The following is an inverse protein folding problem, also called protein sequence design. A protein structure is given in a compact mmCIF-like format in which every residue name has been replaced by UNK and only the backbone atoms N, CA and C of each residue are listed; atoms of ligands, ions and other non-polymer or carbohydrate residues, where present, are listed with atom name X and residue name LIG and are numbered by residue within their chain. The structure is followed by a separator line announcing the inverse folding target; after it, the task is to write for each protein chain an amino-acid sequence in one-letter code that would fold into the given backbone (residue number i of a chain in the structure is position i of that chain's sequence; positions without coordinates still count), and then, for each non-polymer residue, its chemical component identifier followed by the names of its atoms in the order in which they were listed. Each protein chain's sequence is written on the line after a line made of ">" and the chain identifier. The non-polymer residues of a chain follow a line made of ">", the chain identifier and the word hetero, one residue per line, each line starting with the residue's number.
data_IF_151059814030
#
_entry.id   IF_151059814030
#
_cell.length_a   1.000
_cell.length_b   1.000
_cell.length_c   1.000
_cell.angle_alpha   90.00
_cell.angle_beta   90.00
_cell.angle_gamma   90.00
#
_symmetry.space_group_name_H-M   'P 1'
#
loop_
_entity.id
_entity.type
_entity.pdbx_description
1 polymer ?
#
# COMPACT_ATOMS: atom_id res chain seq x y z
N UNK A 1 38.06 -2.70 -8.76
CA UNK A 1 37.77 -1.51 -7.85
C UNK A 1 37.38 -0.23 -8.33
N UNK A 2 36.15 -0.24 -8.92
CA UNK A 2 35.04 1.07 -9.28
C UNK A 2 34.50 2.23 -8.10
N UNK A 3 35.36 2.83 -7.91
CA UNK A 3 34.20 3.98 -6.81
C UNK A 3 33.68 4.85 -7.85
N UNK A 4 32.76 4.73 -7.91
CA UNK A 4 31.92 5.50 -8.24
C UNK A 4 31.61 6.67 -7.34
N UNK A 5 32.04 8.02 -7.54
CA UNK A 5 31.81 9.32 -7.01
C UNK A 5 30.90 9.57 -7.72
N UNK A 6 29.66 9.05 -7.02
CA UNK A 6 27.98 10.17 -7.48
C UNK A 6 28.08 10.86 -6.08
N UNK A 7 28.77 12.22 -5.98
CA UNK A 7 28.71 13.34 -5.52
C UNK A 7 28.31 14.14 -6.67
N UNK A 8 26.86 13.57 -7.39
CA UNK A 8 25.83 14.83 -7.94
C UNK A 8 25.43 15.70 -7.00
N UNK A 9 26.06 17.13 -6.96
CA UNK A 9 25.84 18.01 -5.37
C UNK A 9 23.91 18.25 -4.87
N UNK A 10 24.10 17.80 -4.27
CA UNK A 10 22.80 17.41 -3.37
C UNK A 10 22.22 16.24 -2.64
N UNK A 11 22.83 15.24 -3.50
CA UNK A 11 22.29 14.36 -3.53
C UNK A 11 22.82 13.28 -1.81
N UNK A 12 22.39 12.65 -0.61
CA UNK A 12 23.18 12.44 0.39
C UNK A 12 23.69 10.50 0.13
N UNK A 13 24.66 10.22 0.63
CA UNK A 13 24.91 8.97 0.43
C UNK A 13 23.76 7.86 0.68
N UNK A 14 23.21 8.57 1.41
CA UNK A 14 22.03 7.58 2.18
C UNK A 14 20.82 7.53 1.11
N UNK A 15 20.48 8.83 0.33
CA UNK A 15 19.47 8.49 -0.80
C UNK A 15 19.92 7.91 -2.21
N UNK A 16 21.31 7.69 -1.81
CA UNK A 16 21.99 6.70 -3.46
C UNK A 16 21.65 5.46 -2.82
N UNK A 17 21.81 4.76 -1.97
CA UNK A 17 21.68 3.55 -0.60
C UNK A 17 20.37 3.61 -1.20
N UNK A 18 19.19 4.52 -0.63
CA UNK A 18 17.63 4.24 -0.90
C UNK A 18 17.82 3.74 -2.43
N UNK A 19 17.91 4.74 -3.14
CA UNK A 19 17.85 5.01 -4.81
C UNK A 19 18.15 2.80 -5.25
N UNK A 20 19.17 2.91 -5.07
CA UNK A 20 19.89 1.55 -5.35
C UNK A 20 19.09 0.76 -4.71
N UNK A 21 18.60 0.33 -3.58
CA UNK A 21 18.18 -0.76 -3.04
C UNK A 21 16.71 -1.13 -3.46
N UNK A 22 16.03 0.26 -3.90
CA UNK A 22 14.69 0.73 -4.60
C UNK A 22 14.80 0.03 -6.07
N UNK A 23 15.60 0.32 -6.71
CA UNK A 23 16.53 0.04 -8.02
C UNK A 23 16.32 -1.81 -8.07
N UNK A 24 17.39 -2.02 -7.12
CA UNK A 24 17.62 -3.52 -7.26
C UNK A 24 16.40 -4.76 -7.02
N UNK A 25 15.55 -4.22 -5.85
CA UNK A 25 14.62 -4.55 -5.68
C UNK A 25 13.63 -5.30 -7.12
N UNK A 26 13.59 -4.06 -7.66
CA UNK A 26 12.72 -3.66 -9.17
C UNK A 26 13.06 -4.33 -10.07
N UNK A 27 14.76 -4.88 -10.24
CA UNK A 27 15.08 -5.48 -11.72
C UNK A 27 15.00 -6.99 -11.01
N UNK A 28 13.93 -7.26 -11.55
CA UNK A 28 13.00 -9.14 -10.88
C UNK A 28 14.15 -9.84 -12.00
N UNK A 29 14.78 -10.94 -11.69
CA UNK A 29 15.31 -12.16 -12.45
C UNK A 29 15.43 -13.17 -12.02
N UNK A 30 15.14 -13.81 -13.36
CA UNK A 30 14.42 -15.39 -12.92
C UNK A 30 15.57 -16.27 -12.78
N UNK A 31 16.19 -16.01 -11.72
CA UNK A 31 17.33 -17.14 -11.09
C UNK A 31 16.39 -17.91 -9.36
N UNK A 32 17.37 -18.94 -9.48
CA UNK A 32 16.43 -20.05 -8.04
C UNK A 32 16.73 -18.91 -6.74
N UNK A 33 17.81 -18.31 -6.66
CA UNK A 33 18.27 -17.31 -5.49
C UNK A 33 17.89 -15.84 -4.93
N UNK A 34 16.90 -15.73 -6.46
CA UNK A 34 16.46 -14.18 -6.58
C UNK A 34 15.90 -14.02 -5.53
N UNK A 35 14.92 -15.00 -5.56
CA UNK A 35 13.88 -14.46 -4.23
C UNK A 35 14.57 -14.12 -2.90
N UNK A 36 15.63 -15.48 -2.56
CA UNK A 36 16.25 -14.85 -0.93
C UNK A 36 16.90 -13.58 -1.40
N UNK A 37 17.30 -13.13 -2.30
CA UNK A 37 18.10 -12.18 -2.33
C UNK A 37 17.05 -10.78 -2.63
N UNK A 38 15.97 -11.14 -2.96
CA UNK A 38 15.02 -10.17 -3.01
C UNK A 38 14.32 -10.36 -1.70
N UNK A 39 14.06 -10.79 -0.82
CA UNK A 39 13.90 -10.84 0.62
C UNK A 39 14.83 -9.92 1.41
N UNK A 40 16.38 -10.28 1.00
CA UNK A 40 17.16 -9.86 1.98
C UNK A 40 17.15 -8.11 1.53
N UNK A 41 16.87 -7.77 0.38
CA UNK A 41 16.62 -6.43 -0.32
C UNK A 41 15.35 -5.72 0.89
N UNK A 42 14.22 -6.22 0.47
CA UNK A 42 13.12 -5.91 1.22
C UNK A 42 13.21 -5.56 2.51
N UNK A 43 13.48 -6.35 3.68
CA UNK A 43 13.93 -6.50 4.63
C UNK A 43 15.01 -6.11 4.88
N UNK A 44 16.12 -5.22 4.35
CA UNK A 44 16.57 -4.04 4.17
C UNK A 44 15.79 -2.58 4.18
N UNK A 45 15.48 -2.81 3.53
CA UNK A 45 14.67 -1.40 3.15
C UNK A 45 13.41 -1.46 3.88
N UNK A 46 12.88 -2.31 4.86
CA UNK A 46 11.79 -1.86 5.55
C UNK A 46 13.02 -1.57 7.18
N UNK A 47 13.76 -2.04 7.34
CA UNK A 47 14.78 -1.58 8.30
C UNK A 47 15.08 0.07 7.83
N UNK A 48 15.57 0.40 6.78
CA UNK A 48 15.80 1.68 6.83
C UNK A 48 14.39 2.59 6.59
N UNK A 49 13.38 1.86 6.52
CA UNK A 49 12.38 2.82 6.77
C UNK A 49 11.42 3.00 7.91
N UNK A 50 11.89 1.88 8.81
CA UNK A 50 11.73 2.28 10.43
C UNK A 50 12.30 3.04 11.07
N UNK A 51 13.46 3.10 10.33
CA UNK A 51 15.07 4.08 11.02
C UNK A 51 15.08 5.70 10.69
N UNK A 52 14.80 5.65 9.22
CA UNK A 52 14.54 6.74 8.85
C UNK A 52 13.81 7.68 7.31
N UNK A 53 12.28 6.97 7.90
CA UNK A 53 11.06 6.60 6.73
C UNK A 53 11.01 8.22 6.04
N UNK A 54 11.86 9.33 6.04
CA UNK A 54 11.81 10.36 4.85
C UNK A 54 13.03 10.03 4.02
N UNK A 55 13.42 9.16 4.23
CA UNK A 55 14.49 8.63 3.21
C UNK A 55 13.25 7.80 1.98
N UNK A 56 13.40 7.55 2.32
CA UNK A 56 11.41 6.01 1.42
C UNK A 56 10.96 7.61 0.83
N UNK A 57 10.08 8.37 1.75
CA UNK A 57 9.27 9.47 1.60
C UNK A 57 10.03 10.19 0.13
N UNK A 58 10.97 10.62 0.60
CA UNK A 58 11.84 11.22 -1.25
C UNK A 58 12.03 10.53 -2.21
N UNK A 59 11.63 9.03 -2.06
CA UNK A 59 12.29 8.43 -2.94
C UNK A 59 10.78 7.63 -3.69
N UNK A 60 9.35 8.27 -2.89
CA UNK A 60 8.46 7.71 -3.79
C UNK A 60 8.35 8.26 -5.35
N UNK A 61 8.28 8.90 -5.46
CA UNK A 61 8.62 9.45 -7.44
C UNK A 61 9.39 8.20 -7.94
N UNK A 62 9.97 7.81 -7.52
CA UNK A 62 10.90 6.79 -7.89
C UNK A 62 10.16 5.07 -7.97
N UNK A 63 9.63 5.19 -7.28
CA UNK A 63 9.04 4.14 -6.98
C UNK A 63 7.47 3.95 -7.69
N UNK A 64 7.12 5.12 -8.17
CA UNK A 64 5.95 5.26 -9.07
C UNK A 64 6.46 4.72 -10.08
N UNK A 65 7.00 5.62 -10.97
CA UNK A 65 8.23 5.22 -11.85
C UNK A 65 8.23 3.84 -12.26
N UNK A 66 8.45 3.27 -11.23
CA UNK A 66 9.84 1.54 -11.25
C UNK A 66 8.14 0.68 -11.16
N UNK A 67 7.21 1.30 -10.29
CA UNK A 67 5.48 0.38 -10.94
C UNK A 67 4.84 0.39 -11.87
N UNK A 68 4.84 2.10 -12.62
CA UNK A 68 4.14 2.18 -13.50
C UNK A 68 4.78 1.59 -15.14
N UNK A 69 5.57 1.12 -15.25
CA UNK A 69 6.77 0.19 -16.55
C UNK A 69 6.28 -1.35 -16.92
N UNK A 70 6.02 -1.70 -15.13
CA UNK A 70 5.07 -2.88 -15.39
C UNK A 70 3.49 -3.21 -15.75
N UNK A 71 2.76 -2.56 -15.34
CA UNK A 71 1.52 -2.07 -15.10
C UNK A 71 0.88 -2.61 -16.85
N UNK A 72 1.21 -2.41 -17.59
CA UNK A 72 1.23 -2.66 -19.20
C UNK A 72 1.77 -3.72 -19.86
N UNK A 73 2.59 -4.58 -18.73
CA UNK A 73 3.04 -5.60 -19.46
C UNK A 73 2.05 -7.28 -19.58
N UNK A 74 2.24 -8.26 -20.60
CA UNK A 74 1.66 -9.26 -20.77
C UNK A 74 0.93 -9.92 -19.09
N UNK A 75 0.36 -10.43 -18.43
CA UNK A 75 -0.31 -11.00 -17.62
C UNK A 75 0.85 -12.55 -17.72
N UNK A 76 1.11 -13.03 -18.46
CA UNK A 76 2.11 -14.26 -18.73
C UNK A 76 3.72 -13.48 -18.08
N UNK A 77 3.86 -12.80 -18.37
CA UNK A 77 5.62 -12.00 -18.19
C UNK A 77 4.90 -11.36 -16.73
N UNK A 78 4.12 -10.81 -16.45
CA UNK A 78 3.95 -9.95 -15.11
C UNK A 78 4.05 -11.16 -13.62
N UNK A 79 3.14 -12.65 -14.28
CA UNK A 79 3.08 -13.58 -13.53
C UNK A 79 4.16 -14.64 -13.23
N UNK A 80 5.03 -14.28 -14.23
CA UNK A 80 6.42 -15.28 -14.75
C UNK A 80 7.74 -14.47 -13.99
N UNK A 81 7.74 -12.92 -14.09
CA UNK A 81 8.91 -12.21 -13.50
C UNK A 81 8.67 -12.10 -11.98
N UNK A 82 7.10 -12.52 -11.57
CA UNK A 82 7.08 -12.24 -9.94
C UNK A 82 6.73 -10.73 -9.81
N UNK A 83 6.05 -10.21 -10.75
CA UNK A 83 6.36 -8.81 -10.26
C UNK A 83 4.84 -8.48 -9.82
N UNK A 84 3.84 -8.92 -9.32
CA UNK A 84 3.04 -9.11 -8.13
C UNK A 84 3.50 -9.11 -7.28
N UNK A 85 4.57 -9.40 -6.24
CA UNK A 85 5.61 -9.50 -5.38
C UNK A 85 6.04 -8.28 -5.23
N UNK A 86 6.37 -7.75 -6.00
CA UNK A 86 7.28 -6.10 -6.04
C UNK A 86 6.16 -5.24 -5.98
N UNK A 87 4.52 -5.77 -6.30
CA UNK A 87 3.64 -4.41 -6.01
C UNK A 87 3.22 -4.80 -4.29
N UNK A 88 3.43 -6.36 -3.99
CA UNK A 88 2.62 -6.50 -2.42
C UNK A 88 3.89 -6.30 -1.61
N UNK A 89 5.54 -5.83 -1.75
CA UNK A 89 6.58 -5.58 -0.68
C UNK A 89 6.41 -3.92 -1.41
N UNK A 90 6.21 -2.76 -2.27
CA UNK A 90 5.85 -2.03 -1.90
C UNK A 90 4.57 -1.80 -1.04
N UNK A 91 3.58 -2.34 -1.38
CA UNK A 91 2.48 -1.92 -0.62
C UNK A 91 2.44 -2.08 1.17
N UNK A 92 3.49 -3.03 1.12
CA UNK A 92 3.27 -3.60 2.72
C UNK A 92 4.96 -2.14 3.04
N UNK A 93 5.64 -1.68 2.49
CA UNK A 93 6.37 -0.65 2.63
C UNK A 93 5.54 1.05 3.19
N UNK A 94 4.72 0.94 2.05
CA UNK A 94 3.79 2.47 2.13
C UNK A 94 3.04 2.14 3.39
N UNK A 95 2.40 1.27 3.60
CA UNK A 95 1.73 0.98 5.22
C UNK A 95 2.60 1.19 6.71
N UNK A 96 3.53 1.18 6.38
CA UNK A 96 5.27 1.38 7.20
C UNK A 96 5.29 3.19 7.81
N UNK A 97 5.13 3.53 6.04
CA UNK A 97 5.53 4.89 6.14
C UNK A 97 3.82 6.05 6.83
N UNK A 98 2.86 5.21 6.76
CA UNK A 98 1.96 5.83 7.71
C UNK A 98 2.25 6.26 9.25
N UNK A 99 1.37 7.34 9.40
CA UNK A 99 0.87 8.34 8.93
C UNK A 99 1.74 9.18 8.13
N UNK A 100 3.00 9.48 7.97
CA UNK A 100 3.67 10.19 7.45
C UNK A 100 3.15 10.80 5.87
N UNK A 101 3.44 9.59 5.22
CA UNK A 101 3.13 9.39 3.68
C UNK A 101 1.80 10.16 3.44
N UNK A 102 0.89 10.46 4.00
CA UNK A 102 -0.13 11.39 3.98
C UNK A 102 -0.17 12.78 4.11
N UNK A 103 1.18 13.43 4.58
CA UNK A 103 0.77 14.76 4.34
C UNK A 103 1.22 15.82 2.76
N UNK A 104 0.56 17.45 2.39
CA UNK A 104 0.25 17.27 1.16
C UNK A 104 1.52 17.60 0.11
N UNK A 105 2.90 17.54 1.02
CA UNK A 105 4.13 17.51 0.00
C UNK A 105 4.41 16.23 -0.38
N UNK A 106 3.84 14.97 -0.60
CA UNK A 106 4.17 13.80 -1.14
C UNK A 106 2.47 13.26 -1.49
N UNK A 107 1.74 14.28 -1.53
CA UNK A 107 0.63 13.57 -2.10
C UNK A 107 0.55 13.39 -3.52
N UNK A 108 1.45 14.43 -4.65
CA UNK A 108 1.35 13.66 -5.63
C UNK A 108 2.25 12.70 -6.25
N UNK A 109 3.42 11.87 -5.87
CA UNK A 109 3.88 11.04 -5.77
C UNK A 109 2.94 10.10 -5.30
N UNK A 110 2.28 9.89 -3.99
CA UNK A 110 1.47 8.87 -3.66
C UNK A 110 0.57 8.68 -4.57
N UNK A 111 -0.32 9.82 -4.91
CA UNK A 111 -1.71 9.70 -6.08
C UNK A 111 -1.01 9.09 -7.59
N UNK A 112 0.17 9.15 -8.14
CA UNK A 112 0.51 8.43 -9.00
C UNK A 112 0.59 7.06 -8.85
N UNK A 113 1.25 6.54 -7.62
CA UNK A 113 1.48 5.69 -6.94
C UNK A 113 -0.24 4.66 -7.44
N UNK A 114 -0.76 5.61 -6.52
CA UNK A 114 -2.28 4.69 -6.17
C UNK A 114 -2.88 4.51 -7.45
N UNK A 115 -3.14 5.74 -8.54
CA UNK A 115 -3.05 5.61 -9.88
C UNK A 115 -2.82 4.16 -10.68
N UNK A 116 -1.27 3.55 -10.24
CA UNK A 116 -1.14 2.15 -10.71
C UNK A 116 -1.71 1.01 -10.36
N UNK A 117 -1.76 1.23 -9.04
CA UNK A 117 -2.10 0.19 -7.83
C UNK A 117 -4.12 -0.38 -8.93
N UNK A 118 -4.91 0.80 -9.15
CA UNK A 118 -5.60 0.87 -9.99
C UNK A 118 -5.79 0.30 -11.12
N UNK A 119 -4.54 0.93 -12.20
CA UNK A 119 -4.76 0.24 -13.21
C UNK A 119 -4.19 -1.32 -13.08
N UNK A 120 -3.68 -1.42 -11.99
CA UNK A 120 -3.50 -3.00 -11.76
C UNK A 120 -4.15 -4.11 -11.48
N UNK A 121 -5.36 -3.15 -10.57
CA UNK A 121 -6.40 -3.90 -10.97
C UNK A 121 -7.42 -4.16 -11.57
N UNK A 122 -7.65 -3.07 -12.49
CA UNK A 122 -8.50 -2.98 -13.50
C UNK A 122 -8.15 -4.66 -15.17
N UNK A 123 -6.32 -4.24 -14.98
CA UNK A 123 -5.72 -4.90 -16.00
C UNK A 123 -5.90 -6.68 -15.57
N UNK A 124 -5.34 -7.39 -14.17
CA UNK A 124 -5.42 -8.38 -13.38
C UNK A 124 -6.41 -8.82 -12.71
N UNK A 125 -7.02 -8.00 -11.88
CA UNK A 125 -8.21 -8.59 -10.78
C UNK A 125 -8.57 -9.90 -11.50
N UNK A 126 -8.95 -10.18 -12.47
CA UNK A 126 -9.54 -11.32 -13.14
C UNK A 126 -8.55 -12.69 -13.21
N UNK A 127 -7.54 -12.29 -13.64
CA UNK A 127 -6.73 -13.20 -13.89
C UNK A 127 -5.59 -13.92 -12.31
N UNK A 128 -5.83 -12.32 -11.52
CA UNK A 128 -4.67 -12.60 -9.86
C UNK A 128 -5.25 -13.29 -9.31
N UNK A 129 -6.91 -13.66 -9.10
CA UNK A 129 -7.45 -14.30 -8.10
C UNK A 129 -7.05 -13.29 -6.73
N UNK A 130 -7.51 -14.60 -5.58
CA UNK A 130 -7.07 -14.39 -4.54
C UNK A 130 -6.09 -13.40 -4.47
N UNK A 131 -4.74 -13.49 -4.85
CA UNK A 131 -3.14 -12.95 -4.27
C UNK A 131 -3.91 -11.60 -4.54
N UNK A 132 -5.02 -10.98 -5.66
CA UNK A 132 -4.78 -9.61 -6.26
C UNK A 132 -5.89 -9.16 -5.20
N UNK A 133 -6.93 -9.62 -5.05
CA UNK A 133 -7.97 -9.94 -4.45
C UNK A 133 -7.17 -9.24 -2.54
N UNK A 134 -6.14 -10.00 -1.97
CA UNK A 134 -5.08 -9.56 -0.78
C UNK A 134 -5.05 -8.13 -0.86
N UNK A 135 -4.39 -7.37 -1.90
CA UNK A 135 -3.31 -6.36 -2.42
C UNK A 135 -4.58 -5.43 -2.67
N UNK A 136 -5.74 -5.59 -2.97
CA UNK A 136 -6.86 -5.01 -3.10
C UNK A 136 -7.65 -4.64 -1.61
N UNK A 137 -7.78 -5.75 -0.52
CA UNK A 137 -8.32 -5.38 0.39
C UNK A 137 -7.02 -4.29 1.69
N UNK A 138 -5.45 -4.51 1.30
CA UNK A 138 -4.56 -3.56 1.68
C UNK A 138 -4.76 -2.32 1.32
N UNK A 139 -5.36 -2.07 -0.13
CA UNK A 139 -5.45 -0.99 -0.63
C UNK A 139 -6.16 -0.15 -0.35
N UNK A 140 -7.21 -1.44 0.08
CA UNK A 140 -8.80 -0.13 0.76
C UNK A 140 -8.21 -0.12 2.07
N UNK A 141 -7.12 -0.49 2.74
CA UNK A 141 -7.60 -0.10 4.23
C UNK A 141 -6.36 0.65 4.26
N UNK A 142 -5.09 1.07 3.06
CA UNK A 142 -4.47 2.14 3.02
C UNK A 142 -5.71 3.39 2.70
N UNK A 143 -6.11 3.50 1.78
CA UNK A 143 -7.12 4.60 1.28
C UNK A 143 -7.96 5.02 2.14
N UNK A 144 -8.57 4.25 3.04
CA UNK A 144 -9.33 4.87 4.90
C UNK A 144 -7.99 5.44 5.51
N UNK A 145 -7.21 4.73 5.31
CA UNK A 145 -6.01 5.32 6.97
C UNK A 145 -5.79 7.02 5.66
N UNK A 146 -5.79 7.78 4.72
CA UNK A 146 -5.53 8.50 3.76
C UNK A 146 -6.71 9.39 4.04
N UNK A 147 -7.83 8.70 4.19
CA UNK A 147 -9.12 9.34 4.65
C UNK A 147 -9.36 10.25 5.85
N UNK A 148 -8.74 9.38 7.00
CA UNK A 148 -8.81 9.49 8.28
C UNK A 148 -7.55 10.73 8.11
N UNK A 149 -6.78 10.47 7.46
CA UNK A 149 -5.22 11.40 7.65
C UNK A 149 -5.57 12.83 7.34
N UNK A 150 -5.86 12.69 5.94
CA UNK A 150 -5.98 14.18 4.82
C UNK A 150 -7.74 14.08 4.18
N UNK A 151 -8.20 14.24 4.77
CA UNK A 151 -9.87 14.07 4.39
C UNK A 151 -9.58 14.91 2.81
N UNK A 152 -9.24 15.85 2.34
CA UNK A 152 -9.46 17.31 1.74
C UNK A 152 -8.83 16.73 0.61
N UNK A 153 -7.13 16.30 0.51
CA UNK A 153 -6.84 15.51 -0.49
C UNK A 153 -7.21 14.42 -1.04
N UNK A 154 -7.95 13.65 -0.14
CA UNK A 154 -7.98 12.12 -0.10
C UNK A 154 -9.27 12.17 -1.04
N UNK A 155 -10.25 13.07 -0.93
CA UNK A 155 -11.38 13.18 -1.68
C UNK A 155 -11.38 13.98 -2.72
N UNK A 156 -10.48 14.82 -3.32
CA UNK A 156 -9.86 15.25 -4.67
C UNK A 156 -9.76 14.24 -5.16
N UNK A 157 -8.83 13.33 -4.99
CA UNK A 157 -7.92 12.29 -5.25
C UNK A 157 -9.11 11.46 -5.62
N UNK A 158 -10.02 10.96 -4.89
CA UNK A 158 -11.17 9.85 -4.91
C UNK A 158 -12.48 10.24 -6.00
N UNK A 159 -12.60 11.61 -5.87
CA UNK A 159 -13.52 12.26 -7.03
C UNK A 159 -12.79 11.76 -8.30
N UNK A 160 -11.72 12.09 -8.51
CA UNK A 160 -10.82 12.08 -9.85
C UNK A 160 -11.27 10.36 -10.36
N UNK A 161 -10.48 9.90 -9.51
CA UNK A 161 -10.41 8.57 -9.83
C UNK A 161 -11.88 7.57 -9.70
N UNK A 162 -12.96 8.77 -9.71
CA UNK A 162 -14.36 7.76 -9.08
C UNK A 162 -14.99 6.47 -10.08
N UNK A 163 -14.69 6.57 -11.38
CA UNK A 163 -15.41 6.34 -12.66
C UNK A 163 -14.56 4.65 -12.79
N UNK A 164 -13.04 4.61 -12.26
CA UNK A 164 -12.71 3.59 -12.10
C UNK A 164 -12.60 2.92 -11.04
N UNK A 165 -12.72 3.40 -10.41
CA UNK A 165 -13.53 2.57 -8.69
C UNK A 165 -14.29 2.36 -8.29
N UNK A 166 -15.81 2.43 -9.37
CA UNK A 166 -17.04 1.85 -9.92
C UNK A 166 -16.85 0.68 -10.48
N UNK A 167 -15.87 0.80 -11.69
CA UNK A 167 -15.65 -0.06 -12.63
C UNK A 167 -15.51 -1.46 -11.50
N UNK A 168 -14.65 -1.13 -10.62
CA UNK A 168 -13.95 -2.26 -9.99
C UNK A 168 -14.79 -2.72 -9.17
N UNK A 169 -15.65 -1.97 -8.22
CA UNK A 169 -16.98 -2.02 -6.98
C UNK A 169 -18.24 -3.11 -8.14
N UNK A 170 -18.17 -3.17 -9.51
CA UNK A 170 -19.20 -3.74 -10.02
C UNK A 170 -18.44 -4.97 -10.23
N UNK A 171 -17.48 -5.30 -10.58
CA UNK A 171 -16.65 -6.95 -10.77
C UNK A 171 -16.23 -7.41 -9.24
N UNK A 172 -16.05 -6.49 -8.40
CA UNK A 172 -15.60 -6.64 -6.98
C UNK A 172 -16.00 -6.43 -5.68
N UNK A 173 -16.57 -6.76 -4.86
CA UNK A 173 -17.52 -7.25 -3.03
C UNK A 173 -16.58 -6.14 -2.49
N UNK A 174 -14.81 -6.43 -2.83
CA UNK A 174 -14.37 -5.91 -1.66
C UNK A 174 -14.31 -4.53 -2.12
N UNK A 175 -14.08 -3.98 -3.35
CA UNK A 175 -13.62 -2.73 -3.49
C UNK A 175 -15.34 -1.69 -3.14
N UNK A 176 -16.10 -2.21 -2.88
CA UNK A 176 -17.46 -1.46 -1.88
C UNK A 176 -17.17 -1.40 -0.61
N UNK A 177 -16.21 -1.77 -0.31
CA UNK A 177 -15.49 -1.07 1.40
C UNK A 177 -15.13 0.32 0.97
N UNK A 178 -14.68 0.26 -0.20
CA UNK A 178 -14.19 2.10 -0.48
C UNK A 178 -15.49 2.66 -1.14
N UNK A 179 -16.59 3.32 -0.42
CA UNK A 179 -17.51 4.05 -1.01
C UNK A 179 -17.01 5.47 -1.24
N UNK A 180 -16.67 5.97 -2.61
CA UNK A 180 -16.25 7.08 -2.83
C UNK A 180 -17.39 7.63 -3.68
N UNK A 181 -18.19 8.70 -2.64
CA UNK A 181 -18.74 9.70 -3.07
C UNK A 181 -18.39 10.88 -4.32
N UNK A 182 -19.54 10.86 -4.84
CA UNK A 182 -18.95 12.61 -5.94
C UNK A 182 -20.32 13.34 -5.89
N UNK A 183 -19.46 14.36 -5.32
CA UNK A 183 -20.66 15.82 -5.59
C UNK A 183 -21.03 15.71 -6.43
N UNK A 184 -22.27 16.57 -6.24
CA UNK A 184 -23.49 17.00 -7.30
C UNK A 184 -23.35 18.07 -7.45
N UNK A 185 -22.92 18.98 -8.72
CA UNK A 185 -22.92 20.80 -8.36
C UNK A 185 -24.29 21.16 -8.06
N UNK A 186 -24.97 20.49 -8.19
CA UNK A 186 -26.90 21.29 -7.75
C UNK A 186 -27.48 20.68 -6.68
N UNK A 187 -26.54 20.74 -5.34
CA UNK A 187 -27.16 20.03 -4.50
C UNK A 187 -28.24 19.15 -3.98
N UNK A 188 -27.85 18.26 -3.13
CA UNK A 188 -28.90 17.01 -3.27
C UNK A 188 -27.98 15.77 -3.13
N UNK A 189 -27.66 15.41 -1.64
CA UNK A 189 -27.07 13.89 -1.24
C UNK A 189 -25.61 13.84 -1.12
N UNK A 190 -24.76 14.18 0.49
CA UNK A 190 -24.13 13.43 1.12
C UNK A 190 -24.51 12.36 1.86
N UNK A 191 -23.55 11.23 1.14
CA UNK A 191 -23.45 10.13 1.91
C UNK A 191 -22.51 9.44 1.71
N UNK A 192 -21.52 9.98 2.65
CA UNK A 192 -20.08 9.31 3.01
C UNK A 192 -21.25 7.90 3.84
N UNK A 193 -20.54 6.74 3.38
CA UNK A 193 -20.73 5.37 4.10
C UNK A 193 -19.89 4.57 4.02
N UNK A 194 -19.25 5.24 4.74
CA UNK A 194 -17.71 3.88 5.51
C UNK A 194 -18.67 3.41 6.92
N UNK A 195 -19.12 2.66 6.51
CA UNK A 195 -18.72 1.24 7.45
C UNK A 195 -18.86 -0.16 6.87
N UNK A 196 -17.85 -0.65 6.83
CA UNK A 196 -17.76 -2.14 7.39
C UNK A 196 -16.71 -2.12 8.22
N UNK A 197 -16.55 -2.80 9.66
CA UNK A 197 -15.53 -3.05 10.45
C UNK A 197 -14.69 -4.16 9.81
N UNK A 198 -13.51 -3.90 9.05
CA UNK A 198 -12.69 -4.54 10.06
C UNK A 198 -12.03 -4.41 10.66
N UNK A 199 -13.14 -5.92 11.57
CA UNK A 199 -12.72 -6.16 12.62
C UNK A 199 -11.41 -6.12 12.99
N UNK A 200 -10.17 -5.90 13.66
CA UNK A 200 -8.63 -6.32 13.82
C UNK A 200 -9.19 -7.84 13.76
N UNK A 201 -8.05 -8.32 13.33
CA UNK A 201 -7.67 -10.05 13.18
C UNK A 201 -6.88 -10.30 14.91
N UNK A 202 -7.87 -10.15 15.83
CA UNK A 202 -7.88 -10.38 17.38
C UNK A 202 -8.95 -10.27 17.90
N UNK A 203 -10.17 -10.29 17.93
CA UNK A 203 -11.75 -9.97 18.98
C UNK A 203 -11.72 -11.10 19.71
N UNK A 204 -11.09 -12.68 18.99
CA UNK A 204 -11.15 -13.50 20.06
C UNK A 204 -10.43 -14.05 21.29
N UNK A 205 -9.21 -13.04 21.04
CA UNK A 205 -8.08 -13.49 21.72
C UNK A 205 -8.27 -12.30 22.83
N UNK A 206 -9.21 -10.83 22.87
CA UNK A 206 -9.11 -10.12 23.80
C UNK A 206 -10.97 -10.40 24.61
N UNK A 207 -11.34 -11.49 24.27
CA UNK A 207 -12.63 -11.63 24.81
C UNK A 207 -12.44 -12.67 25.83
N UNK A 208 -11.25 -13.57 25.91
CA UNK A 208 -10.87 -14.71 26.34
C UNK A 208 -10.22 -14.41 27.77
N UNK A 209 -9.40 -13.40 27.30
CA UNK A 209 -8.48 -12.62 28.13
C UNK A 209 -9.44 -11.63 29.01
N UNK A 210 -10.36 -11.11 29.27
CA UNK A 210 -11.55 -10.16 29.44
C UNK A 210 -12.52 -11.48 30.57
N UNK A 211 -12.72 -12.53 29.99
CA UNK A 211 -13.56 -13.58 30.57
C UNK A 211 -12.68 -13.86 31.65
N UNK A 212 -11.32 -14.47 30.96
CA UNK A 212 -10.59 -15.38 32.24
C UNK A 212 -10.09 -14.13 33.72
N UNK A 213 -10.36 -12.90 33.24
CA UNK A 213 -10.37 -11.66 34.17
C UNK A 213 -11.20 -11.78 34.90
N UNK A 214 -12.82 -11.62 34.92
CA UNK A 214 -13.73 -11.72 35.00
C UNK A 214 -13.88 -13.15 35.97
N UNK A 215 -13.49 -14.04 35.86
CA UNK A 215 -13.42 -15.21 36.33
C UNK A 215 -12.55 -15.27 37.53
N UNK A 216 -11.46 -14.87 37.52
CA UNK A 216 -10.35 -14.86 38.73
C UNK A 216 -10.87 -13.62 39.75
N UNK A 217 -11.47 -12.82 39.13
CA UNK A 217 -11.81 -11.49 39.61
C UNK A 217 -13.26 -12.02 41.03
N UNK A 218 -14.35 -12.60 40.24
CA UNK A 218 -15.13 -13.46 41.45
C UNK A 218 -14.63 -14.58 42.11
N UNK A 219 -13.55 -15.47 41.56
CA UNK A 219 -12.77 -16.33 42.60
C UNK A 219 -12.61 -15.44 44.21
N UNK A 220 -11.64 -14.58 43.41
CA UNK A 220 -11.41 -13.75 44.97
C UNK A 220 -11.97 -13.03 45.71
N UNK A 221 -13.53 -12.79 45.34
CA UNK A 221 -14.35 -12.31 46.65
C UNK A 221 -15.12 -13.24 47.19
N UNK A 222 -15.22 -14.98 46.81
CA UNK A 222 -15.75 -15.53 47.58
C UNK A 222 -14.54 -16.66 48.44
N UNK A 223 -13.66 -15.86 48.86
CA UNK A 223 -12.73 -16.58 49.96
C UNK A 223 -12.44 -16.07 50.81
#
# INVERSE_FOLDING_TARGET
>A
MLNSELSVGGCCTVDVMTHTLITALSARQNSKDWNKRAQELELSLRKMASTHPLLILRQLPLVASVLRGRVDLDWTVFKFRSHLHLFQEVSGLLDMLQPTIFKNQYSVPLQKILDVYIELFQNYGREGGQTVGNLMTQFAVFTQGYIHHNSRQAQLYLEKQASAISELQEDYNIMRTLCVVIPDPKGGHEVIVTPNNLSPPNQMSQQIERDCAELLCNHIKEI
#
